data_IF_649105393864
#
_entry.id   IF_649105393864
#
_cell.length_a   1.000
_cell.length_b   1.000
_cell.length_c   1.000
_cell.angle_alpha   90.00
_cell.angle_beta   90.00
_cell.angle_gamma   90.00
#
_symmetry.space_group_name_H-M   'P 1'
#
loop_
_entity.id
_entity.type
_entity.pdbx_description
1 polymer ?
#
# COMPACT_ATOMS: atom_id res chain seq x y z
N UNK A 1 -3.60 -18.31 -10.77
CA UNK A 1 -3.75 -17.59 -12.24
C UNK A 1 -3.90 -16.04 -12.29
N UNK A 2 -5.49 -15.79 -11.41
CA UNK A 2 -6.07 -14.63 -11.37
C UNK A 2 -4.93 -13.66 -10.55
N UNK A 3 -4.14 -13.85 -9.67
CA UNK A 3 -3.17 -13.00 -9.49
C UNK A 3 -2.25 -12.17 -10.58
N UNK A 4 -2.08 -13.25 -11.19
CA UNK A 4 -0.50 -12.89 -12.14
C UNK A 4 -0.97 -11.98 -13.41
N UNK A 5 -2.60 -12.93 -13.89
CA UNK A 5 -3.22 -12.07 -14.98
C UNK A 5 -3.91 -10.37 -14.28
N UNK A 6 -3.82 -9.89 -13.06
CA UNK A 6 -4.18 -9.13 -12.35
C UNK A 6 -3.20 -8.13 -12.30
N UNK A 7 -1.74 -8.18 -11.89
CA UNK A 7 -0.71 -7.84 -11.35
C UNK A 7 -0.42 -7.03 -13.41
N UNK A 8 -0.64 -8.32 -14.39
CA UNK A 8 -0.19 -7.95 -15.74
C UNK A 8 -0.79 -6.56 -16.58
N UNK A 9 -2.32 -6.81 -15.83
CA UNK A 9 -3.16 -6.32 -16.24
C UNK A 9 -3.14 -4.25 -16.14
N UNK A 10 -2.78 -4.13 -14.54
CA UNK A 10 -2.30 -2.86 -13.71
C UNK A 10 -0.80 -2.80 -14.57
N UNK A 11 0.15 -3.11 -14.83
CA UNK A 11 1.25 -3.18 -15.52
C UNK A 11 0.67 -2.36 -16.76
N UNK A 12 -0.01 -2.82 -17.18
CA UNK A 12 -0.02 -2.54 -18.97
C UNK A 12 -0.93 -1.14 -18.80
N UNK A 13 -1.34 -0.94 -17.96
CA UNK A 13 -2.10 0.46 -17.57
C UNK A 13 -1.47 1.76 -16.82
N UNK A 14 -0.54 1.01 -16.62
CA UNK A 14 0.65 1.83 -15.58
C UNK A 14 1.57 2.10 -17.07
N UNK A 15 2.22 1.20 -18.35
CA UNK A 15 2.99 1.18 -19.28
C UNK A 15 2.79 2.68 -19.89
N UNK A 16 1.88 3.70 -20.24
CA UNK A 16 2.00 5.03 -20.78
C UNK A 16 2.70 5.57 -20.00
N UNK A 17 2.60 5.75 -18.63
CA UNK A 17 3.16 6.91 -17.51
C UNK A 17 4.67 6.42 -17.68
N UNK A 18 4.89 5.11 -17.40
CA UNK A 18 6.65 4.69 -17.91
C UNK A 18 7.42 5.70 -19.20
N UNK A 19 6.50 5.00 -20.11
CA UNK A 19 7.02 5.96 -21.16
C UNK A 19 7.20 7.11 -21.43
N UNK A 20 6.52 8.03 -20.65
CA UNK A 20 5.97 9.53 -21.01
C UNK A 20 6.96 10.15 -19.80
N UNK A 21 7.59 9.37 -18.42
CA UNK A 21 7.66 10.11 -16.90
C UNK A 21 9.19 9.91 -17.37
N UNK A 22 10.19 8.74 -18.84
CA UNK A 22 11.43 9.43 -18.80
C UNK A 22 12.18 8.85 -17.87
N UNK A 23 13.61 9.12 -17.24
CA UNK A 23 14.43 8.66 -15.89
C UNK A 23 13.86 9.16 -14.56
N UNK A 24 12.83 10.40 -14.60
CA UNK A 24 12.44 10.69 -13.47
C UNK A 24 11.38 9.04 -12.45
N UNK A 25 10.90 8.44 -13.35
CA UNK A 25 9.88 7.62 -12.96
C UNK A 25 10.61 6.47 -12.67
N UNK A 26 12.15 5.88 -13.00
CA UNK A 26 12.81 4.68 -12.76
C UNK A 26 13.19 5.52 -11.38
N UNK A 27 13.51 6.64 -10.48
CA UNK A 27 14.03 7.20 -9.79
C UNK A 27 12.82 7.01 -9.16
N UNK A 28 12.03 7.42 -9.02
CA UNK A 28 10.68 7.37 -8.11
C UNK A 28 10.41 5.49 -7.94
N UNK A 29 10.77 5.02 -8.75
CA UNK A 29 10.24 3.05 -8.46
C UNK A 29 11.33 2.93 -7.71
N UNK A 30 12.65 3.29 -8.35
CA UNK A 30 13.96 3.26 -6.85
C UNK A 30 13.53 3.67 -5.15
N UNK A 31 12.76 4.72 -5.34
CA UNK A 31 12.82 5.02 -4.01
C UNK A 31 11.47 4.33 -3.44
N UNK A 32 10.61 3.99 -4.08
CA UNK A 32 9.50 3.32 -3.75
C UNK A 32 9.26 1.78 -3.57
N UNK A 33 10.79 1.16 -4.17
CA UNK A 33 11.07 -0.12 -3.80
C UNK A 33 12.16 0.03 -2.78
N UNK A 34 12.78 0.85 -2.05
CA UNK A 34 13.51 0.85 -1.54
C UNK A 34 12.55 1.31 0.29
N UNK A 35 11.48 2.65 -0.05
CA UNK A 35 10.80 2.38 0.80
C UNK A 35 9.85 1.22 1.41
N UNK A 36 9.37 0.60 0.56
CA UNK A 36 8.68 -0.77 0.38
C UNK A 36 9.32 -1.99 1.02
N UNK A 37 10.22 -2.51 0.79
CA UNK A 37 11.90 -3.68 1.34
C UNK A 37 11.88 -2.50 2.30
N UNK A 38 12.56 -1.64 2.66
CA UNK A 38 13.22 -1.37 4.40
C UNK A 38 12.05 -1.44 5.04
N UNK A 39 10.74 -0.77 5.32
CA UNK A 39 9.65 -1.27 5.57
C UNK A 39 9.18 -2.77 5.82
N UNK A 40 8.94 -3.43 4.91
CA UNK A 40 8.74 -4.55 5.12
C UNK A 40 9.76 -5.49 6.23
N UNK A 41 11.11 -4.83 5.76
CA UNK A 41 11.69 -5.88 7.19
C UNK A 41 12.23 -5.28 7.94
N UNK A 42 11.54 -4.08 8.71
CA UNK A 42 11.08 -3.48 9.88
C UNK A 42 10.19 -3.99 10.41
N UNK A 43 9.17 -4.36 9.76
CA UNK A 43 7.82 -4.91 10.42
C UNK A 43 7.63 -6.21 10.77
N UNK A 44 8.81 -7.11 9.70
CA UNK A 44 9.18 -8.58 9.92
C UNK A 44 9.46 -8.78 11.42
N UNK A 45 10.02 -7.84 12.24
CA UNK A 45 10.80 -7.22 13.19
C UNK A 45 10.31 -6.73 14.14
N UNK A 46 8.49 -6.02 14.20
CA UNK A 46 8.32 -5.66 14.87
C UNK A 46 6.89 -6.30 15.96
N UNK A 47 7.30 -6.13 17.10
CA UNK A 47 5.90 -6.91 18.12
C UNK A 47 4.36 -6.51 18.41
N UNK A 48 3.75 -7.44 17.76
CA UNK A 48 2.38 -7.54 16.98
C UNK A 48 1.01 -6.90 17.70
N UNK A 49 1.22 -6.70 19.43
CA UNK A 49 0.05 -6.70 20.27
C UNK A 49 -0.95 -5.18 20.14
N UNK A 50 -0.33 -4.41 18.79
CA UNK A 50 -1.16 -3.00 18.73
C UNK A 50 -1.59 -2.77 17.50
N UNK A 51 -1.52 -3.79 16.58
CA UNK A 51 -2.12 -3.40 15.11
C UNK A 51 -3.36 -3.72 14.64
N UNK A 52 -3.93 -5.23 15.43
CA UNK A 52 -5.21 -5.30 14.99
C UNK A 52 -6.26 -4.37 15.42
N UNK A 53 -6.02 -3.39 16.30
CA UNK A 53 -7.09 -2.27 16.83
C UNK A 53 -6.91 -0.50 15.91
N UNK A 54 -5.23 -1.34 15.17
CA UNK A 54 -5.60 0.23 14.00
C UNK A 54 -5.70 -0.04 12.80
N UNK A 55 -6.98 -1.24 12.51
CA UNK A 55 -7.08 -0.82 11.00
C UNK A 55 -8.64 0.06 10.40
N UNK A 56 -9.26 0.28 12.38
CA UNK A 56 -9.88 0.75 11.86
C UNK A 56 -9.70 2.82 11.56
N UNK A 57 -8.90 2.93 12.44
CA UNK A 57 -8.02 4.30 11.63
C UNK A 57 -7.12 4.54 10.59
N UNK A 58 -7.12 3.29 10.18
CA UNK A 58 -6.16 2.91 8.66
C UNK A 58 -7.28 3.38 7.64
N UNK A 59 -8.30 2.50 7.97
CA UNK A 59 -9.16 2.21 7.18
C UNK A 59 -9.97 3.96 6.48
N UNK A 60 -10.53 4.12 7.86
CA UNK A 60 -11.15 6.16 7.67
C UNK A 60 -9.70 6.62 6.81
N UNK A 61 -8.18 6.71 7.13
CA UNK A 61 -7.13 7.30 6.21
C UNK A 61 -7.76 7.45 5.35
N UNK A 62 -7.50 5.90 4.49
CA UNK A 62 -7.75 5.29 2.94
C UNK A 62 -9.04 6.19 2.79
N UNK A 63 -9.87 5.98 3.55
CA UNK A 63 -11.23 6.82 3.00
C UNK A 63 -11.02 8.43 2.52
N UNK A 64 -9.59 9.28 3.34
CA UNK A 64 -9.74 10.38 3.06
C UNK A 64 -8.77 10.54 2.15
N UNK A 65 -8.32 9.79 1.69
CA UNK A 65 -6.99 9.86 0.71
C UNK A 65 -7.48 9.56 -0.15
N UNK A 66 -8.73 8.65 -0.49
CA UNK A 66 -9.39 8.29 -1.58
C UNK A 66 -10.49 9.29 -2.18
N UNK A 67 -11.11 9.74 -1.23
CA UNK A 67 -12.23 11.28 -1.13
C UNK A 67 -11.18 12.37 -1.83
N UNK A 68 -10.17 12.78 -1.39
CA UNK A 68 -9.54 13.64 -1.56
C UNK A 68 -8.93 13.18 -2.97
N UNK A 69 -8.39 12.34 -3.68
CA UNK A 69 -8.20 11.77 -4.87
C UNK A 69 -8.98 12.02 -5.45
N UNK A 70 -10.39 11.52 -5.61
CA UNK A 70 -11.77 11.65 -6.70
C UNK A 70 -11.94 13.68 -6.68
N UNK A 71 -11.73 13.65 -5.66
CA UNK A 71 -11.80 15.06 -5.29
C UNK A 71 -10.94 16.29 -6.16
N UNK A 72 -9.62 15.54 -6.65
CA UNK A 72 -8.64 16.46 -7.13
C UNK A 72 -8.94 16.30 -8.56
N UNK A 73 -9.68 14.79 -9.09
CA UNK A 73 -10.00 14.82 -10.63
C UNK A 73 -11.10 16.01 -10.60
N UNK A 74 -11.55 16.38 -9.88
CA UNK A 74 -13.02 17.93 -10.51
C UNK A 74 -12.71 18.93 -9.73
N UNK A 75 -11.52 19.38 -9.01
CA UNK A 75 -11.09 20.24 -8.94
C UNK A 75 -10.06 20.99 -9.90
N UNK A 76 -9.83 21.93 -9.99
CA UNK A 76 -8.56 22.08 -11.19
C UNK A 76 -7.22 22.08 -10.06
N UNK A 77 -6.06 21.38 -10.44
CA UNK A 77 -5.16 21.62 -9.39
C UNK A 77 -4.70 22.65 -8.93
N UNK A 78 -4.77 24.00 -9.66
CA UNK A 78 -4.63 25.91 -9.69
C UNK A 78 -5.13 26.66 -8.87
N UNK A 79 -6.01 25.79 -7.95
CA UNK A 79 -6.82 26.06 -7.02
C UNK A 79 -6.20 25.45 -5.40
N UNK A 80 -6.22 26.80 -4.59
CA UNK A 80 -5.26 26.62 -3.50
C UNK A 80 -5.86 25.04 -2.48
N UNK A 81 -7.18 24.61 -2.61
CA UNK A 81 -7.86 23.53 -2.57
C UNK A 81 -7.75 22.26 -3.42
N UNK A 82 -7.41 22.40 -4.63
CA UNK A 82 -6.90 21.71 -5.51
C UNK A 82 -5.30 21.10 -5.06
N UNK A 83 -4.87 22.02 -4.98
CA UNK A 83 -3.23 21.89 -4.33
C UNK A 83 -3.22 21.49 -3.05
N UNK A 84 -3.69 21.77 -2.21
CA UNK A 84 -4.10 21.02 -1.32
C UNK A 84 -4.28 19.42 -1.15
N UNK A 85 -5.11 18.86 -1.61
CA UNK A 85 -6.24 17.63 -2.28
C UNK A 85 -5.15 17.05 -2.76
N UNK A 86 -4.38 17.88 -3.72
CA UNK A 86 -2.91 16.73 -4.23
C UNK A 86 -1.85 16.67 -3.52
N UNK A 87 -1.76 17.73 -2.59
CA UNK A 87 -0.51 17.34 -1.72
C UNK A 87 -1.33 16.37 -0.43
N UNK A 88 -2.14 16.40 -0.19
CA UNK A 88 -3.04 14.96 1.05
C UNK A 88 -2.87 13.36 0.24
N UNK A 89 -3.17 13.70 -0.78
CA UNK A 89 -3.57 12.36 -1.55
C UNK A 89 -2.08 11.74 -2.26
N UNK A 90 -0.84 12.75 -2.29
CA UNK A 90 0.54 12.21 -2.55
C UNK A 90 1.30 11.78 -1.72
N UNK A 91 1.41 12.35 -0.13
CA UNK A 91 2.09 12.75 0.87
C UNK A 91 1.33 11.62 2.07
N UNK A 92 0.02 12.18 2.04
CA UNK A 92 -0.81 11.05 2.95
C UNK A 92 -1.02 10.35 2.65
N UNK A 93 -1.19 9.60 1.38
CA UNK A 93 -1.16 8.28 0.59
C UNK A 93 0.18 7.71 1.41
N UNK A 94 1.07 8.03 0.77
CA UNK A 94 2.30 7.34 0.92
C UNK A 94 2.35 6.80 2.74
N UNK A 95 2.45 8.21 3.32
CA UNK A 95 2.08 7.57 5.00
C UNK A 95 1.37 6.63 5.46
N UNK A 96 -0.04 7.07 4.39
CA UNK A 96 -0.87 5.47 4.86
C UNK A 96 -0.86 4.58 4.20
N UNK A 97 -0.18 4.39 3.15
CA UNK A 97 0.27 3.34 2.54
C UNK A 97 1.43 2.68 3.44
N UNK A 98 2.16 3.10 3.66
CA UNK A 98 3.67 2.71 4.15
C UNK A 98 2.69 2.23 5.71
N UNK A 99 2.03 2.75 6.32
CA UNK A 99 1.50 2.22 7.42
C UNK A 99 0.43 0.93 7.18
N UNK A 100 0.16 0.94 6.22
CA UNK A 100 -1.01 -0.24 5.83
C UNK A 100 -0.06 -1.71 5.25
N UNK A 101 1.08 -1.23 4.88
CA UNK A 101 2.53 -2.48 4.56
C UNK A 101 2.62 -2.78 5.91
N UNK A 102 2.92 -2.09 6.74
CA UNK A 102 3.24 -3.02 8.31
C UNK A 102 2.05 -3.69 8.48
N UNK A 103 0.94 -3.39 8.69
CA UNK A 103 -0.09 -3.93 9.34
C UNK A 103 -0.61 -4.85 8.65
N UNK A 104 0.27 -5.09 7.43
CA UNK A 104 -0.49 -6.45 6.26
C UNK A 104 0.63 -7.14 6.46
N UNK A 105 1.64 -7.09 6.91
CA UNK A 105 2.40 -7.67 6.63
C UNK A 105 2.67 -8.26 8.18
N UNK A 106 2.39 -7.46 9.47
CA UNK A 106 2.21 -7.97 10.26
C UNK A 106 0.75 -9.24 11.02
N UNK A 107 -0.09 -8.55 9.76
CA UNK A 107 -1.46 -9.47 10.11
C UNK A 107 -1.03 -10.98 9.74
N UNK A 108 -0.13 -10.85 8.56
CA UNK A 108 0.15 -12.05 8.22
C UNK A 108 1.39 -13.09 9.28
N UNK A 109 2.20 -12.38 9.52
CA UNK A 109 2.72 -12.32 10.77
C UNK A 109 2.28 -13.34 11.82
N UNK A 110 0.99 -12.72 12.61
CA UNK A 110 0.26 -13.00 13.37
C UNK A 110 -0.38 -14.20 13.25
N UNK A 111 -1.09 -14.29 11.69
CA UNK A 111 -1.88 -15.57 11.57
C UNK A 111 -0.89 -16.60 11.07
N UNK A 112 0.42 -16.79 10.95
CA UNK A 112 1.63 -17.85 10.93
C UNK A 112 1.95 -18.30 12.67
N UNK A 113 1.77 -17.21 13.33
CA UNK A 113 2.35 -17.54 14.89
C UNK A 113 0.76 -18.10 15.30
N UNK A 114 -0.29 -17.91 15.16
CA UNK A 114 -1.50 -19.11 15.48
C UNK A 114 -1.62 -19.95 14.69
N UNK A 115 -1.44 -20.04 13.64
CA UNK A 115 -1.40 -21.46 12.77
C UNK A 115 -0.55 -22.83 13.55
N UNK A 116 -1.87 -23.60 14.09
CA UNK A 116 -1.34 -24.96 14.67
C UNK A 116 -0.47 -25.58 13.75
N UNK A 117 0.67 -26.03 14.48
CA UNK A 117 1.90 -26.64 13.98
C UNK A 117 1.50 -28.02 13.58
N UNK A 118 0.11 -28.43 14.26
CA UNK A 118 -0.65 -29.71 13.92
C UNK A 118 -1.72 -29.60 12.89
N UNK A 119 -1.76 -28.69 11.85
CA UNK A 119 -2.97 -28.36 11.38
C UNK A 119 -2.88 -29.05 9.84
N UNK A 120 -3.95 -30.06 9.62
CA UNK A 120 -4.12 -30.60 7.99
C UNK A 120 -3.57 -30.25 7.04
N UNK A 121 -3.30 -28.97 7.20
CA UNK A 121 -2.96 -28.04 5.55
C UNK A 121 -1.51 -26.91 6.56
N UNK A 122 -0.62 -26.77 5.95
CA UNK A 122 0.59 -26.40 5.77
C UNK A 122 -0.02 -25.05 5.26
N UNK A 123 0.33 -23.54 6.36
CA UNK A 123 -0.01 -22.34 6.05
C UNK A 123 0.47 -21.77 5.04
N UNK A 124 -0.43 -21.11 4.31
CA UNK A 124 -0.14 -20.73 2.91
C UNK A 124 -0.36 -19.18 3.00
N UNK A 125 0.97 -18.36 2.73
CA UNK A 125 0.95 -16.73 2.77
C UNK A 125 -0.03 -16.43 1.98
N UNK A 126 -0.20 -17.06 0.70
CA UNK A 126 -1.39 -16.68 -0.09
C UNK A 126 -2.73 -16.59 -0.11
N UNK A 127 -3.18 -17.75 0.52
CA UNK A 127 -4.58 -17.42 0.94
C UNK A 127 -4.64 -17.09 2.15
N UNK A 128 -3.86 -16.00 2.69
CA UNK A 128 -3.80 -15.90 4.23
C UNK A 128 -4.19 -14.26 4.27
N UNK A 129 -3.96 -13.78 2.91
CA UNK A 129 -4.53 -12.29 3.24
C UNK A 129 -5.99 -11.79 3.07
#
# INVERSE_FOLDING_TARGET
MAWAVHCGVVGAVIAPLCLLGGPLILRAACYTAGIVGSLSAVAACAPSDRFLNMGGPLAIGLGVVFASSLGSMFLPPTTALGAGLFSLSVYGGLILFSAFLLYDTQRIVRKAETHPVYGDRPFDPINAL
#
